data_IF_224472269676
#
_entry.id   IF_224472269676
#
_cell.length_a   1.000
_cell.length_b   1.000
_cell.length_c   1.000
_cell.angle_alpha   90.00
_cell.angle_beta   90.00
_cell.angle_gamma   90.00
#
_symmetry.space_group_name_H-M   'P 1'
#
loop_
_entity.id
_entity.type
_entity.pdbx_description
1 polymer ?
#
# COMPACT_ATOMS: atom_id res chain seq x y z
N UNK A 1 -10.72 10.82 8.70
CA UNK A 1 -10.15 10.58 7.25
C UNK A 1 -9.75 12.26 6.79
N UNK A 2 -8.59 12.51 6.68
CA UNK A 2 -8.31 13.96 5.92
C UNK A 2 -8.07 13.42 4.28
N UNK A 3 -8.44 14.28 3.46
CA UNK A 3 -7.96 14.48 1.70
C UNK A 3 -6.80 14.77 1.75
N UNK A 4 -6.19 13.97 1.60
CA UNK A 4 -4.45 14.26 0.68
C UNK A 4 -4.42 14.25 -0.21
N UNK A 5 -3.89 15.77 -1.18
CA UNK A 5 -3.64 16.74 -2.42
C UNK A 5 -1.81 16.80 -2.58
N UNK A 6 -1.18 15.95 -2.50
CA UNK A 6 0.16 16.11 -2.19
C UNK A 6 0.34 15.99 -3.59
N UNK A 7 -0.28 15.94 -4.82
CA UNK A 7 -0.20 15.60 -5.91
C UNK A 7 0.85 14.20 -6.40
N UNK A 8 1.46 13.55 -5.76
CA UNK A 8 1.65 12.33 -5.57
C UNK A 8 0.64 11.31 -4.92
N UNK A 9 0.30 10.60 -5.85
CA UNK A 9 -1.05 9.23 -5.61
C UNK A 9 -0.24 8.13 -4.63
N UNK A 10 0.95 7.90 -4.60
CA UNK A 10 1.61 7.14 -4.00
C UNK A 10 1.61 7.29 -1.94
N UNK A 11 2.21 8.87 -2.62
CA UNK A 11 2.58 9.85 -0.82
C UNK A 11 0.95 10.22 0.04
N UNK A 12 0.26 10.20 -1.01
CA UNK A 12 -1.43 10.41 -0.60
C UNK A 12 -1.81 9.06 0.10
N UNK A 13 -1.69 7.82 -0.70
CA UNK A 13 -2.27 6.46 -0.31
C UNK A 13 -1.47 6.48 1.06
N UNK A 14 0.16 6.71 1.56
CA UNK A 14 0.55 6.50 2.48
C UNK A 14 0.27 7.10 3.80
N UNK A 15 0.31 8.16 3.16
CA UNK A 15 -0.49 9.47 4.13
C UNK A 15 -1.64 8.66 4.95
N UNK A 16 -2.79 8.56 3.87
CA UNK A 16 -3.84 7.57 4.23
C UNK A 16 -3.76 6.27 5.22
N UNK A 17 -2.59 5.20 4.63
CA UNK A 17 -2.23 4.15 5.51
C UNK A 17 -2.16 4.50 6.90
N UNK A 18 -0.84 5.69 7.09
CA UNK A 18 -0.53 5.88 8.34
C UNK A 18 -2.05 6.54 9.43
N UNK A 19 -2.82 6.79 8.93
CA UNK A 19 -3.89 7.04 9.00
C UNK A 19 -4.97 6.23 9.91
N UNK A 20 -4.47 4.86 8.97
CA UNK A 20 -5.20 3.89 9.55
C UNK A 20 -4.53 3.56 10.67
N UNK A 21 -2.92 3.28 10.45
CA UNK A 21 -2.43 2.89 11.70
C UNK A 21 -2.48 3.55 13.17
N UNK A 22 -2.86 4.85 12.98
CA UNK A 22 -2.67 6.29 14.32
C UNK A 22 -3.84 5.50 15.15
N UNK A 23 -4.85 4.75 14.60
CA UNK A 23 -6.13 4.33 14.81
C UNK A 23 -6.20 3.06 15.25
N UNK A 24 -4.94 2.32 15.79
CA UNK A 24 -4.57 0.86 16.04
C UNK A 24 -5.00 0.85 18.03
N UNK A 25 -5.78 0.59 18.15
CA UNK A 25 -6.07 -0.28 19.47
C UNK A 25 -5.26 -0.45 20.45
N UNK A 26 -4.95 0.32 21.29
CA UNK A 26 -3.96 -0.14 22.68
C UNK A 26 -3.90 -1.18 23.21
N UNK A 27 -4.69 -2.02 23.73
CA UNK A 27 -5.40 -3.82 24.08
C UNK A 27 -4.82 -4.21 23.13
N UNK A 28 -4.41 -4.46 21.52
CA UNK A 28 -4.15 -5.25 20.83
C UNK A 28 -3.12 -6.69 21.38
N UNK A 29 -3.44 -7.72 20.83
CA UNK A 29 -2.49 -8.90 21.21
C UNK A 29 -0.87 -8.54 20.53
N UNK A 30 -0.43 -9.69 20.80
CA UNK A 30 0.97 -9.29 20.29
C UNK A 30 0.84 -9.77 18.94
N UNK A 31 0.30 -10.90 17.94
CA UNK A 31 0.09 -10.94 16.43
C UNK A 31 0.08 -9.31 15.56
N UNK A 32 -0.87 -8.88 16.26
CA UNK A 32 -1.96 -7.53 16.05
C UNK A 32 -0.47 -6.55 16.24
N UNK A 33 0.37 -6.44 17.23
CA UNK A 33 1.15 -5.47 18.28
C UNK A 33 2.37 -5.73 16.58
N UNK A 34 2.94 -6.60 16.40
CA UNK A 34 3.52 -7.04 15.06
C UNK A 34 3.62 -6.38 13.79
N UNK A 35 1.55 -6.95 13.57
CA UNK A 35 1.37 -6.27 12.35
C UNK A 35 1.35 -4.56 12.04
N UNK A 36 1.03 -4.44 13.37
CA UNK A 36 1.35 -2.51 13.53
C UNK A 36 2.56 -2.47 13.21
N UNK A 37 3.57 -2.76 14.06
CA UNK A 37 5.20 -2.39 13.57
C UNK A 37 5.60 -3.31 12.40
N UNK A 38 5.27 -3.93 12.03
CA UNK A 38 5.91 -4.30 10.85
C UNK A 38 5.47 -3.76 9.76
N UNK A 39 3.92 -3.22 9.22
CA UNK A 39 3.49 -2.01 8.79
C UNK A 39 4.13 -0.86 8.71
N UNK A 40 4.31 0.24 9.95
CA UNK A 40 4.63 1.44 10.21
C UNK A 40 6.27 1.38 9.47
N UNK A 41 6.99 0.27 9.86
CA UNK A 41 8.28 -0.33 9.18
C UNK A 41 8.29 0.70 8.24
N UNK A 42 7.58 -0.66 7.18
CA UNK A 42 7.35 -0.54 6.16
C UNK A 42 7.15 0.86 5.29
N UNK A 43 5.99 1.48 5.98
CA UNK A 43 5.68 2.79 5.75
C UNK A 43 6.59 4.32 5.43
N UNK A 44 7.91 3.80 6.94
CA UNK A 44 8.34 4.50 7.05
C UNK A 44 9.80 4.05 6.16
N UNK A 45 9.94 3.37 5.39
CA UNK A 45 10.81 3.20 4.24
C UNK A 45 10.35 3.67 3.07
N UNK A 46 8.61 3.78 3.00
CA UNK A 46 8.20 4.39 1.81
C UNK A 46 8.25 5.99 1.86
N UNK A 47 8.64 6.61 2.75
CA UNK A 47 8.09 8.12 3.21
C UNK A 47 9.15 8.91 2.28
N UNK A 48 9.15 9.96 1.32
CA UNK A 48 9.69 10.78 0.74
C UNK A 48 10.64 11.79 2.39
N UNK A 49 11.88 12.34 2.25
CA UNK A 49 12.37 12.80 2.84
C UNK A 49 11.27 14.09 3.41
N UNK A 50 10.75 15.05 2.63
CA UNK A 50 10.08 15.65 2.41
C UNK A 50 8.51 15.71 3.70
N UNK A 51 8.33 14.43 4.05
CA UNK A 51 7.27 13.82 4.76
C UNK A 51 7.74 13.56 5.64
N UNK A 52 8.78 12.77 5.74
CA UNK A 52 9.35 12.00 6.75
C UNK A 52 9.77 12.53 7.82
N UNK A 53 10.00 13.88 7.72
CA UNK A 53 10.48 14.54 8.80
C UNK A 53 9.92 15.55 9.65
N UNK A 54 8.56 15.12 9.27
CA UNK A 54 7.19 15.41 9.97
C UNK A 54 6.92 14.26 11.25
N UNK A 55 7.66 12.95 10.94
CA UNK A 55 7.47 11.75 11.87
C UNK A 55 8.93 11.45 12.71
N UNK A 56 8.48 11.69 13.96
CA UNK A 56 9.07 11.10 15.26
C UNK A 56 8.82 9.59 15.76
N UNK A 57 8.97 8.81 14.90
CA UNK A 57 8.79 7.37 15.09
C UNK A 57 9.61 7.22 16.89
N UNK A 58 8.92 6.24 17.75
CA UNK A 58 9.52 5.62 18.76
C UNK A 58 11.22 4.44 17.86
N UNK A 59 11.65 3.48 18.49
CA UNK A 59 12.78 3.00 18.00
C UNK A 59 11.74 1.38 17.34
N UNK A 60 11.16 1.60 16.15
CA UNK A 60 10.85 0.49 15.50
C UNK A 60 11.28 -0.66 15.17
N UNK A 61 11.35 -1.81 16.31
CA UNK A 61 12.00 -3.13 15.53
C UNK A 61 10.53 -4.25 16.02
N UNK A 62 11.55 -5.04 14.95
CA UNK A 62 10.67 -6.50 15.10
C UNK A 62 11.61 -7.45 15.57
N UNK A 63 11.45 -7.53 16.49
CA UNK A 63 11.96 -8.88 17.12
C UNK A 63 10.86 -9.48 18.55
N UNK A 64 11.36 -10.58 18.97
CA UNK A 64 10.18 -11.27 20.21
C UNK A 64 9.78 -10.56 21.23
N UNK A 65 10.20 -9.85 21.43
CA UNK A 65 9.46 -9.00 22.58
C UNK A 65 8.22 -8.51 22.79
N UNK A 66 7.43 -8.29 21.71
CA UNK A 66 5.64 -8.08 21.93
C UNK A 66 5.26 -9.33 22.00
N UNK A 67 5.92 -10.79 21.45
CA UNK A 67 4.93 -12.24 21.83
C UNK A 67 5.81 -12.28 23.08
N UNK A 68 7.07 -11.91 23.54
CA UNK A 68 7.20 -12.68 25.14
C UNK A 68 6.92 -11.44 26.23
N UNK A 69 6.52 -10.57 25.90
CA UNK A 69 6.46 -8.98 26.80
C UNK A 69 5.23 -9.42 27.20
N UNK A 70 4.61 -8.17 28.06
CA UNK A 70 3.46 -8.08 28.98
C UNK A 70 2.99 -7.47 28.00
N UNK A 71 1.21 -7.66 28.45
CA UNK A 71 0.11 -6.63 27.75
C UNK A 71 0.11 -5.18 27.68
N UNK A 72 0.98 -4.96 29.19
CA UNK A 72 1.31 -3.39 29.09
C UNK A 72 2.24 -2.80 28.65
N UNK A 73 3.53 -3.39 28.18
CA UNK A 73 4.33 -3.13 27.26
C UNK A 73 4.14 -3.05 25.65
N UNK A 74 3.64 -3.54 25.68
CA UNK A 74 2.33 -3.54 23.86
C UNK A 74 1.94 -2.42 24.02
N UNK A 75 0.45 -2.18 24.91
CA UNK A 75 -0.16 -0.25 25.10
C UNK A 75 0.84 0.30 25.19
N UNK A 76 2.14 0.56 26.05
CA UNK A 76 3.14 1.93 25.63
C UNK A 76 3.41 1.73 24.69
N UNK A 77 4.17 0.83 23.95
CA UNK A 77 4.56 0.48 22.33
C UNK A 77 3.51 1.09 21.67
N UNK A 78 2.54 0.51 21.66
CA UNK A 78 1.26 1.07 20.80
C UNK A 78 0.81 2.44 20.41
N UNK A 79 0.68 2.70 22.24
CA UNK A 79 0.44 4.15 22.14
C UNK A 79 1.38 5.24 22.20
N UNK A 80 2.45 4.65 22.13
CA UNK A 80 3.54 5.80 21.75
C UNK A 80 4.26 5.43 20.01
N UNK A 81 3.65 4.84 19.53
CA UNK A 81 3.68 4.74 18.26
C UNK A 81 2.46 5.46 16.82
N UNK A 82 1.17 5.10 18.00
CA UNK A 82 0.03 5.80 17.55
C UNK A 82 0.02 7.02 17.75
N UNK A 83 0.69 7.80 18.43
CA UNK A 83 0.67 9.58 19.43
C UNK A 83 1.91 10.02 18.60
N UNK A 84 2.63 9.23 18.01
CA UNK A 84 4.09 9.61 17.13
C UNK A 84 3.31 9.99 15.36
N UNK A 85 2.41 9.21 15.00
CA UNK A 85 1.76 9.15 13.85
C UNK A 85 0.63 10.43 13.60
N UNK A 86 -0.17 10.49 14.94
CA UNK A 86 -0.69 11.49 14.57
C UNK A 86 -0.33 12.80 14.98
N UNK A 87 0.95 12.97 15.70
CA UNK A 87 1.62 14.51 16.05
C UNK A 87 2.34 14.62 14.45
N UNK A 88 2.88 13.48 13.60
CA UNK A 88 3.63 13.44 12.39
C UNK A 88 2.54 13.71 11.23
N UNK A 89 1.03 13.48 11.32
CA UNK A 89 -0.05 13.53 10.23
C UNK A 89 -0.77 14.85 10.21
N UNK A 90 -0.41 15.66 11.61
CA UNK A 90 -1.19 17.08 12.02
C UNK A 90 -0.11 18.16 11.31
N UNK A 91 1.04 17.84 11.75
CA UNK A 91 2.68 18.55 11.34
C UNK A 91 2.46 18.76 9.81
N UNK A 92 2.38 17.01 9.03
CA UNK A 92 1.79 17.25 7.85
C UNK A 92 1.38 17.86 7.13
N UNK A 93 0.16 17.98 7.85
CA UNK A 93 -1.17 18.54 7.17
C UNK A 93 -1.09 19.90 7.25
N UNK A 94 -0.63 20.28 7.86
CA UNK A 94 -0.13 21.86 8.52
C UNK A 94 1.47 22.46 7.69
N UNK A 95 1.82 21.49 6.45
CA UNK A 95 3.16 21.93 5.62
C UNK A 95 2.43 22.38 4.74
N UNK A 96 2.40 23.66 4.09
CA UNK A 96 1.29 23.77 2.82
C UNK A 96 3.05 23.57 1.82
N UNK A 97 4.03 23.14 1.77
CA UNK A 97 5.29 22.54 0.88
C UNK A 97 4.60 21.41 0.64
N UNK A 98 3.31 20.36 1.05
CA UNK A 98 3.40 19.28 1.20
C UNK A 98 2.34 19.27 -0.11
N UNK A 99 1.68 20.39 -0.51
CA UNK A 99 -0.10 20.55 -1.02
C UNK A 99 0.21 20.26 -2.77
N UNK A 100 -0.15 19.80 -3.27
CA UNK A 100 -0.26 20.09 -4.95
C UNK A 100 0.53 21.68 -5.52
N UNK A 101 -0.09 22.38 -5.08
CA UNK A 101 0.12 23.40 -5.82
C UNK A 101 1.26 23.98 -5.79
N UNK A 102 1.79 23.76 -4.65
CA UNK A 102 3.47 23.56 -4.11
C UNK A 102 4.53 22.91 -4.63
N UNK A 103 3.95 21.86 -5.69
CA UNK A 103 4.63 21.35 -6.42
C UNK A 103 5.65 20.48 -5.94
N UNK A 104 5.58 19.99 -4.77
CA UNK A 104 6.50 19.25 -4.16
C UNK A 104 7.39 18.10 -4.87
N UNK A 105 8.38 18.28 -4.36
CA UNK A 105 9.16 17.30 -5.21
C UNK A 105 9.36 15.72 -4.08
N UNK A 106 9.36 14.68 -4.82
CA UNK A 106 9.04 13.73 -4.05
C UNK A 106 9.64 12.34 -4.90
N UNK A 107 10.68 12.56 -5.76
CA UNK A 107 11.57 11.91 -6.28
C UNK A 107 12.28 10.93 -5.40
N UNK A 108 12.63 11.36 -4.62
CA UNK A 108 13.29 10.40 -3.20
C UNK A 108 12.99 9.07 -2.65
N UNK A 109 11.38 9.30 -2.78
CA UNK A 109 10.40 8.07 -2.37
C UNK A 109 10.89 6.80 -3.63
N UNK A 110 11.25 5.77 -2.51
CA UNK A 110 11.28 4.36 -3.08
C UNK A 110 9.82 4.41 -4.29
N UNK A 111 10.40 3.24 -5.48
CA UNK A 111 8.93 3.03 -6.16
C UNK A 111 7.95 1.60 -5.66
N UNK A 112 6.81 1.80 -5.54
CA UNK A 112 6.12 0.90 -5.26
C UNK A 112 5.39 -0.25 -6.05
N UNK A 113 5.33 -1.17 -4.89
CA UNK A 113 4.59 -2.18 -5.04
C UNK A 113 3.48 -2.22 -6.02
N UNK A 114 2.43 -1.21 -5.91
CA UNK A 114 0.94 -0.51 -7.06
C UNK A 114 1.79 -0.49 -8.04
N UNK A 115 2.88 0.57 -8.18
CA UNK A 115 3.59 1.01 -9.72
C UNK A 115 3.62 -0.27 -10.50
N UNK A 116 4.77 -1.08 -9.78
CA UNK A 116 4.77 -1.84 -10.95
C UNK A 116 4.05 -3.01 -11.34
N UNK A 117 2.89 -3.34 -10.30
CA UNK A 117 1.73 -3.44 -10.86
C UNK A 117 0.95 -3.04 -12.17
N UNK A 118 1.06 -1.83 -11.53
CA UNK A 118 -0.11 -0.81 -12.67
C UNK A 118 0.48 -0.82 -14.42
N UNK A 119 2.25 -0.98 -14.24
CA UNK A 119 3.22 -0.87 -15.45
C UNK A 119 3.26 -1.99 -16.15
N UNK A 120 2.78 -2.99 -15.55
CA UNK A 120 2.80 -4.60 -16.06
C UNK A 120 1.62 -4.79 -16.70
N UNK A 121 0.53 -4.32 -15.84
CA UNK A 121 -0.70 -3.73 -16.47
C UNK A 121 -0.90 -3.16 -17.64
N UNK A 122 -0.65 -2.28 -18.00
CA UNK A 122 -0.56 -1.06 -18.89
C UNK A 122 -0.02 -2.20 -20.35
N UNK A 123 1.40 -2.67 -19.84
CA UNK A 123 1.85 -3.68 -20.49
C UNK A 123 1.15 -4.74 -21.37
N UNK A 124 0.42 -5.36 -20.38
CA UNK A 124 -0.53 -6.69 -20.40
C UNK A 124 -1.74 -6.27 -21.26
N UNK A 125 -2.29 -4.76 -21.29
CA UNK A 125 -3.46 -4.00 -21.77
C UNK A 125 -3.43 -3.74 -23.26
N UNK A 126 -2.00 -3.58 -23.37
CA UNK A 126 -1.57 -3.11 -24.78
C UNK A 126 -1.27 -4.36 -25.73
N UNK A 127 -0.55 -5.42 -25.08
CA UNK A 127 0.10 -6.54 -26.00
C UNK A 127 -0.75 -7.79 -25.99
N UNK A 128 -1.83 -7.96 -24.86
CA UNK A 128 -2.56 -8.89 -24.47
C UNK A 128 -2.11 -10.43 -25.08
N UNK A 129 -0.44 -10.85 -25.12
CA UNK A 129 0.15 -11.85 -25.16
C UNK A 129 0.69 -12.63 -24.01
N UNK A 130 1.40 -13.70 -24.52
CA UNK A 130 1.76 -14.36 -22.84
C UNK A 130 3.11 -13.94 -22.67
N UNK A 131 3.68 -12.97 -22.76
CA UNK A 131 5.08 -12.86 -22.26
C UNK A 131 4.14 -11.50 -21.16
N UNK A 132 3.76 -10.28 -21.78
CA UNK A 132 3.02 -9.82 -20.85
C UNK A 132 2.19 -10.02 -19.87
N UNK A 133 1.53 -11.31 -20.07
CA UNK A 133 0.85 -12.22 -18.86
C UNK A 133 1.49 -12.97 -17.49
N UNK A 134 2.91 -13.37 -18.17
CA UNK A 134 4.14 -13.97 -17.35
C UNK A 134 4.89 -12.50 -16.65
N UNK A 135 4.92 -11.30 -17.36
CA UNK A 135 5.59 -10.53 -16.58
C UNK A 135 4.18 -9.44 -15.77
N UNK A 136 3.01 -9.56 -16.15
CA UNK A 136 1.85 -9.18 -15.11
C UNK A 136 1.58 -10.28 -13.49
N UNK A 137 2.11 -11.42 -14.08
CA UNK A 137 1.76 -12.44 -12.92
C UNK A 137 3.43 -12.37 -11.87
N UNK A 138 4.61 -11.81 -12.33
CA UNK A 138 5.62 -11.68 -11.82
C UNK A 138 5.58 -10.52 -10.75
N UNK A 139 4.87 -9.58 -11.06
CA UNK A 139 4.48 -7.84 -10.46
C UNK A 139 3.78 -8.32 -9.69
N UNK A 140 2.71 -9.22 -9.23
CA UNK A 140 1.71 -9.64 -8.57
C UNK A 140 2.09 -10.46 -7.42
N UNK A 141 3.49 -11.11 -7.52
CA UNK A 141 4.15 -11.89 -6.74
C UNK A 141 4.59 -11.30 -5.74
N UNK A 142 4.56 -10.94 -4.56
CA UNK A 142 3.77 -12.24 -3.77
C UNK A 142 2.21 -11.36 -2.79
N UNK A 143 2.01 -10.68 -3.72
CA UNK A 143 0.36 -9.68 -3.22
C UNK A 143 -0.69 -11.12 -3.27
N UNK A 144 -1.56 -10.92 -2.68
CA UNK A 144 -2.66 -11.27 -2.92
C UNK A 144 -3.80 -11.28 -4.31
N UNK A 145 -3.00 -10.49 -5.25
CA UNK A 145 -3.69 -10.46 -6.48
C UNK A 145 -3.43 -11.67 -7.57
N UNK A 146 -2.77 -12.63 -7.27
CA UNK A 146 -2.49 -13.82 -7.74
C UNK A 146 -3.54 -14.44 -8.40
N UNK A 147 -4.81 -14.64 -7.63
CA UNK A 147 -5.98 -15.10 -8.35
C UNK A 147 -6.77 -14.49 -9.25
N UNK A 148 -6.29 -13.19 -9.38
CA UNK A 148 -7.15 -11.94 -10.01
C UNK A 148 -6.52 -12.47 -12.13
N UNK A 149 -4.68 -12.26 -11.22
CA UNK A 149 -4.14 -12.41 -12.61
C UNK A 149 -4.61 -13.91 -13.33
N UNK A 150 -4.43 -15.51 -12.70
CA UNK A 150 -4.68 -16.38 -13.08
C UNK A 150 -6.16 -16.28 -13.42
N UNK A 151 -7.35 -15.53 -13.06
CA UNK A 151 -8.86 -15.47 -13.74
C UNK A 151 -8.41 -14.89 -15.11
N UNK A 152 -8.01 -13.67 -14.93
CA UNK A 152 -7.35 -13.15 -16.43
C UNK A 152 -6.53 -13.59 -17.43
N UNK A 153 -5.64 -14.97 -16.84
CA UNK A 153 -4.89 -15.70 -17.91
C UNK A 153 -6.14 -16.92 -18.48
N UNK A 154 -7.73 -17.62 -17.93
CA UNK A 154 -8.48 -18.45 -17.79
C UNK A 154 -9.35 -17.70 -19.02
N UNK A 155 -9.52 -16.32 -18.33
CA UNK A 155 -10.67 -15.57 -19.50
C UNK A 155 -10.05 -15.33 -20.66
N UNK A 156 -8.50 -14.95 -20.86
CA UNK A 156 -7.54 -15.15 -22.62
C UNK A 156 -8.33 -16.02 -23.38
N UNK A 157 -8.54 -17.57 -22.51
CA UNK A 157 -8.70 -18.68 -23.89
C UNK A 157 -9.56 -18.88 -23.52
N UNK A 158 -10.85 -18.23 -22.78
CA UNK A 158 -12.20 -18.77 -22.73
C UNK A 158 -13.20 -18.65 -23.95
N UNK A 159 -13.42 -19.13 -24.53
CA UNK A 159 -14.72 -19.17 -25.88
C UNK A 159 -15.90 -19.01 -25.21
N UNK A 160 -16.63 -19.77 -24.47
CA UNK A 160 -17.39 -19.61 -23.77
C UNK A 160 -18.00 -18.43 -22.74
N UNK A 161 -19.11 -17.74 -22.41
CA UNK A 161 -19.64 -17.09 -21.64
C UNK A 161 -19.06 -17.80 -20.22
N UNK A 162 -18.91 -16.59 -19.36
CA UNK A 162 -18.31 -16.99 -18.02
C UNK A 162 -19.81 -16.10 -17.04
N UNK A 163 -20.20 -16.82 -16.47
CA UNK A 163 -21.84 -16.92 -15.47
C UNK A 163 -22.52 -15.78 -17.41
N UNK A 164 -23.23 -14.58 -16.99
CA UNK A 164 -24.13 -13.95 -17.68
C UNK A 164 -23.20 -12.77 -18.86
N UNK A 165 -21.63 -13.15 -18.91
CA UNK A 165 -21.17 -11.97 -19.86
C UNK A 165 -20.43 -12.58 -20.78
N UNK A 166 -19.82 -11.88 -22.20
CA UNK A 166 -18.97 -12.69 -22.79
C UNK A 166 -17.80 -12.44 -21.87
N UNK A 167 -16.54 -12.95 -22.85
CA UNK A 167 -15.46 -13.08 -21.70
C UNK A 167 -14.84 -12.15 -22.45
N UNK A 168 -14.84 -11.36 -22.97
CA UNK A 168 -14.20 -9.92 -22.96
C UNK A 168 -14.55 -9.19 -22.33
N UNK A 169 -15.92 -9.24 -22.00
CA UNK A 169 -16.84 -8.62 -20.58
C UNK A 169 -16.05 -8.47 -19.23
N UNK A 170 -16.09 -9.94 -19.25
CA UNK A 170 -15.33 -10.24 -17.88
C UNK A 170 -14.23 -9.92 -17.77
N UNK A 171 -13.29 -10.35 -19.37
CA UNK A 171 -11.78 -9.88 -18.58
C UNK A 171 -11.46 -8.47 -18.77
N UNK A 172 -12.24 -7.63 -19.02
CA UNK A 172 -12.09 -5.90 -18.99
C UNK A 172 -12.28 -6.23 -17.63
N UNK A 173 -13.79 -6.60 -17.11
CA UNK A 173 -13.89 -6.28 -16.07
C UNK A 173 -12.95 -6.49 -14.65
N UNK A 174 -12.24 -7.70 -14.90
CA UNK A 174 -11.18 -8.35 -14.13
C UNK A 174 -9.74 -7.38 -14.14
N UNK A 175 -9.39 -6.92 -15.23
CA UNK A 175 -8.64 -6.13 -15.67
C UNK A 175 -9.14 -4.88 -14.80
N UNK A 176 -9.73 -4.04 -15.00
CA UNK A 176 -10.52 -2.47 -13.50
C UNK A 176 -10.04 -2.87 -12.38
N UNK A 177 -10.90 -4.04 -12.12
CA UNK A 177 -10.59 -4.88 -10.92
C UNK A 177 -9.29 -4.43 -10.31
N UNK A 178 -8.16 -5.24 -10.99
CA UNK A 178 -7.01 -5.75 -10.51
C UNK A 178 -6.19 -4.38 -10.84
N UNK A 179 -6.62 -3.46 -11.23
CA UNK A 179 -6.20 -1.78 -11.39
C UNK A 179 -6.37 -0.91 -10.03
N UNK A 180 -7.90 -1.11 -9.65
CA UNK A 180 -8.22 -0.25 -8.72
C UNK A 180 -7.44 -1.20 -7.13
N UNK A 181 -7.20 -2.61 -7.03
CA UNK A 181 -6.74 -2.89 -6.44
C UNK A 181 -4.93 -3.09 -6.33
N UNK A 182 -4.76 -3.12 -7.24
CA UNK A 182 -2.94 -2.93 -7.20
C UNK A 182 -3.02 -1.21 -6.36
N UNK A 183 -4.14 0.07 -6.67
CA UNK A 183 -3.99 0.76 -6.06
C UNK A 183 -3.48 1.03 -4.54
N UNK A 184 -4.08 -0.04 -3.82
CA UNK A 184 -3.75 -0.92 -2.46
C UNK A 184 -2.45 -1.07 -1.86
N UNK A 185 -1.33 -1.03 -3.11
CA UNK A 185 -0.34 -1.83 -2.74
C UNK A 185 0.60 -0.34 -2.82
N UNK A 186 0.64 0.55 -2.60
CA UNK A 186 0.95 2.24 -2.89
C UNK A 186 1.90 1.80 -1.67
N UNK A 187 1.47 1.82 -0.66
CA UNK A 187 2.45 1.75 0.64
C UNK A 187 3.05 0.28 0.99
N UNK A 188 3.62 -0.47 -0.22
CA UNK A 188 4.88 -1.49 -0.38
C UNK A 188 5.48 -1.06 -1.11
N UNK A 189 6.78 -1.93 -0.79
CA UNK A 189 8.14 -1.47 -1.35
C UNK A 189 8.09 -2.51 -2.67
N UNK A 190 8.38 -1.52 -3.94
CA UNK A 190 9.01 -3.10 -5.61
C UNK A 190 9.92 -3.49 -5.26
#
# INVERSE_FOLDING_TARGET
>A
MKYWNTGDVVVDSILQKLEGFGTWRSDSYAESTHQLLSGVIHIQEMLPGLVARHFRFPNLFVGNAHFSGSQGYRRELIEEITSAIDKGLVAAAADPMLGRDSNPDFSDRPRSRGEEILDALTAFEKDRDQAALSRLKMAVSPTGLQTRVNTIEMLMNRKRSYGNQSPEVALLSELGRLEFEARGYHGQKA
#
